data_IF_135268437318
#
_entry.id   IF_135268437318
#
_cell.length_a   1.000
_cell.length_b   1.000
_cell.length_c   1.000
_cell.angle_alpha   90.00
_cell.angle_beta   90.00
_cell.angle_gamma   90.00
#
_symmetry.space_group_name_H-M   'P 1'
#
loop_
_entity.id
_entity.type
_entity.pdbx_description
1 polymer ?
#
# COMPACT_ATOMS: atom_id res chain seq x y z
N UNK A 1 27.38 -3.87 14.57
CA UNK A 1 27.51 -5.15 13.62
C UNK A 1 26.87 -5.93 14.49
N UNK A 2 25.99 -6.64 13.51
CA UNK A 2 25.28 -7.50 13.74
C UNK A 2 26.11 -8.41 12.83
N UNK A 3 26.34 -9.96 13.29
CA UNK A 3 27.20 -10.88 12.96
C UNK A 3 26.16 -11.78 12.04
N UNK A 4 26.64 -11.78 10.64
CA UNK A 4 26.03 -12.39 9.70
C UNK A 4 25.03 -14.15 9.85
N UNK A 5 25.97 -14.77 11.06
CA UNK A 5 25.42 -15.85 11.70
C UNK A 5 24.12 -14.96 12.41
N UNK A 6 23.65 -14.08 12.94
CA UNK A 6 22.62 -13.89 13.14
C UNK A 6 21.60 -13.12 12.20
N UNK A 7 22.11 -12.90 11.07
CA UNK A 7 21.58 -12.37 10.04
C UNK A 7 20.34 -13.79 9.70
N UNK A 8 21.31 -14.67 8.88
CA UNK A 8 20.84 -15.70 8.73
C UNK A 8 19.73 -16.54 9.42
N UNK A 9 19.98 -16.82 10.58
CA UNK A 9 19.20 -16.87 11.55
C UNK A 9 17.77 -16.39 11.35
N UNK A 10 17.56 -15.10 12.07
CA UNK A 10 16.29 -14.35 11.69
C UNK A 10 15.79 -14.16 10.52
N UNK A 11 16.29 -14.13 9.01
CA UNK A 11 15.70 -14.42 8.08
C UNK A 11 14.74 -15.87 8.14
N UNK A 12 15.64 -16.78 8.74
CA UNK A 12 15.36 -18.33 8.55
C UNK A 12 13.63 -18.43 9.38
N UNK A 13 13.84 -17.74 10.58
CA UNK A 13 13.01 -18.05 11.89
C UNK A 13 13.00 -17.06 12.86
N UNK A 14 12.37 -15.79 12.44
CA UNK A 14 11.78 -14.52 12.80
C UNK A 14 11.37 -14.70 14.48
N UNK A 15 10.51 -15.42 14.17
CA UNK A 15 9.48 -15.41 15.02
C UNK A 15 9.94 -16.27 16.43
N UNK A 16 11.09 -17.22 16.39
CA UNK A 16 12.04 -17.99 17.09
C UNK A 16 13.10 -17.43 17.71
N UNK A 17 13.19 -16.33 16.93
CA UNK A 17 14.39 -15.20 17.40
C UNK A 17 14.07 -14.42 18.79
N UNK A 18 12.54 -13.87 18.27
CA UNK A 18 12.09 -12.76 19.06
C UNK A 18 11.14 -13.78 20.28
N UNK A 19 10.85 -14.59 20.26
CA UNK A 19 10.66 -15.63 21.24
C UNK A 19 11.99 -15.73 22.46
N UNK A 20 13.24 -15.95 21.36
CA UNK A 20 14.39 -16.16 22.60
C UNK A 20 14.80 -15.09 22.86
N UNK A 21 14.21 -13.80 23.00
CA UNK A 21 14.15 -12.45 23.04
C UNK A 21 13.45 -12.79 24.51
N UNK A 22 12.54 -12.65 24.29
CA UNK A 22 11.16 -12.88 25.32
C UNK A 22 11.50 -13.70 26.57
N UNK A 23 12.49 -15.13 26.01
CA UNK A 23 12.57 -16.00 26.96
C UNK A 23 13.78 -15.23 28.03
N UNK A 24 14.73 -14.58 27.45
CA UNK A 24 16.08 -13.94 27.97
C UNK A 24 15.36 -13.03 28.65
N UNK A 25 14.62 -11.85 28.51
CA UNK A 25 14.38 -11.02 29.13
C UNK A 25 13.59 -11.00 30.43
N UNK A 26 12.49 -11.40 29.82
CA UNK A 26 11.43 -12.13 30.92
C UNK A 26 11.66 -13.08 31.81
N UNK A 27 12.06 -14.13 31.28
CA UNK A 27 12.66 -15.41 32.28
C UNK A 27 14.26 -15.22 32.80
N UNK A 28 14.84 -14.90 32.31
CA UNK A 28 16.37 -14.77 33.08
C UNK A 28 16.86 -13.94 33.83
N UNK A 29 15.95 -12.53 33.01
CA UNK A 29 16.60 -11.01 33.54
C UNK A 29 15.22 -10.82 34.36
N UNK A 30 14.48 -10.87 34.59
CA UNK A 30 13.52 -10.62 35.54
C UNK A 30 12.54 -9.54 35.06
N UNK A 31 12.97 -9.19 34.26
CA UNK A 31 11.86 -7.48 32.99
C UNK A 31 10.78 -8.05 33.20
N UNK A 32 10.01 -6.60 32.92
CA UNK A 32 8.63 -6.81 32.26
C UNK A 32 8.38 -6.66 30.86
N UNK A 33 6.79 -7.28 30.69
CA UNK A 33 6.75 -7.28 29.09
C UNK A 33 7.13 -5.88 28.18
N UNK A 34 7.07 -4.75 28.70
CA UNK A 34 7.09 -3.73 28.36
C UNK A 34 8.63 -3.10 27.86
N UNK A 35 9.51 -3.67 28.65
CA UNK A 35 10.98 -4.18 28.59
C UNK A 35 11.35 -4.50 27.57
N UNK A 36 10.66 -5.82 27.56
CA UNK A 36 10.61 -7.43 26.83
C UNK A 36 10.39 -6.58 24.66
N UNK A 37 9.08 -5.60 25.42
CA UNK A 37 8.75 -5.42 23.31
C UNK A 37 9.47 -4.49 23.39
N UNK A 38 9.97 -3.12 24.08
CA UNK A 38 10.96 -2.53 24.01
C UNK A 38 12.34 -2.70 23.07
N UNK A 39 12.65 -3.57 23.55
CA UNK A 39 14.00 -4.24 23.37
C UNK A 39 13.81 -5.38 21.98
N UNK A 40 12.62 -6.28 21.72
CA UNK A 40 12.38 -6.56 20.85
C UNK A 40 12.19 -5.66 19.65
N UNK A 41 11.55 -4.32 19.56
CA UNK A 41 10.82 -3.32 18.51
C UNK A 41 12.89 -3.00 18.21
N UNK A 42 13.17 -2.41 19.50
CA UNK A 42 15.31 -1.96 19.11
C UNK A 42 15.79 -3.22 18.00
N UNK A 43 15.65 -4.11 18.49
CA UNK A 43 16.50 -5.03 17.63
C UNK A 43 16.07 -5.17 16.51
N UNK A 44 14.60 -5.46 16.24
CA UNK A 44 13.99 -5.54 14.87
C UNK A 44 14.55 -4.52 13.83
N UNK A 45 14.53 -2.80 14.82
CA UNK A 45 14.41 -2.07 13.89
C UNK A 45 16.25 -1.66 13.85
N UNK A 46 16.96 -2.39 14.57
CA UNK A 46 18.68 -2.48 14.64
C UNK A 46 19.06 -3.48 13.08
N UNK A 47 18.27 -4.54 13.29
CA UNK A 47 18.35 -5.69 12.22
C UNK A 47 17.97 -4.72 10.91
N UNK A 48 16.96 -3.88 10.40
CA UNK A 48 16.62 -3.30 9.06
C UNK A 48 17.57 -2.59 9.24
N UNK A 49 18.67 -1.94 9.53
CA UNK A 49 19.29 -0.85 9.49
C UNK A 49 20.31 -0.87 7.95
N UNK A 50 20.83 -0.09 7.41
CA UNK A 50 21.05 -0.17 5.95
C UNK A 50 20.53 -0.81 4.84
N UNK A 51 20.99 -1.53 4.16
CA UNK A 51 20.49 -2.64 3.00
C UNK A 51 19.43 -3.58 3.21
N UNK A 52 19.51 -3.95 4.70
CA UNK A 52 18.62 -5.22 4.89
C UNK A 52 17.48 -5.04 4.72
N UNK A 53 16.70 -4.27 4.76
CA UNK A 53 14.99 -3.88 3.97
C UNK A 53 15.04 -4.20 2.83
N UNK A 54 15.91 -3.77 1.49
CA UNK A 54 15.62 -4.25 0.37
C UNK A 54 15.98 -5.58 0.30
N UNK A 55 16.99 -6.89 0.86
CA UNK A 55 17.08 -8.26 1.11
C UNK A 55 16.08 -8.98 1.90
N UNK A 56 14.65 -8.30 2.32
CA UNK A 56 13.35 -9.08 2.75
C UNK A 56 12.70 -9.37 1.67
N UNK A 57 11.83 -10.51 0.99
CA UNK A 57 11.59 -10.35 -0.41
C UNK A 57 10.05 -9.99 -0.34
N UNK A 58 10.10 -9.02 -1.52
CA UNK A 58 8.65 -8.25 -1.71
C UNK A 58 7.77 -9.29 -2.55
N UNK A 59 6.55 -9.23 -1.23
CA UNK A 59 5.22 -10.45 -1.34
C UNK A 59 4.83 -9.06 -2.77
N UNK A 60 4.40 -10.36 -4.01
CA UNK A 60 3.66 -9.31 -4.94
C UNK A 60 2.58 -9.47 -5.03
N UNK A 61 2.08 -8.11 -5.01
CA UNK A 61 0.16 -7.44 -5.31
C UNK A 61 -0.38 -8.00 -5.74
N UNK A 62 -0.05 -9.24 -7.41
CA UNK A 62 -0.88 -9.44 -8.37
C UNK A 62 -0.70 -11.23 -8.39
N UNK A 63 0.43 -11.92 -7.75
CA UNK A 63 0.29 -13.18 -7.90
C UNK A 63 -0.11 -14.14 -5.96
N UNK A 64 -0.74 -15.53 -7.06
CA UNK A 64 -0.80 -16.05 -5.59
C UNK A 64 0.60 -16.63 -4.97
N UNK A 65 0.90 -15.36 -3.85
CA UNK A 65 1.83 -15.86 -3.11
C UNK A 65 1.54 -17.05 -2.34
N UNK A 66 2.38 -18.22 -2.50
CA UNK A 66 2.30 -19.45 -1.92
C UNK A 66 3.80 -19.23 -0.54
N UNK A 67 3.31 -18.21 0.10
CA UNK A 67 4.53 -18.25 1.34
C UNK A 67 4.46 -18.74 2.59
N UNK A 68 5.56 -19.46 3.02
CA UNK A 68 5.43 -20.39 4.15
C UNK A 68 4.76 -19.04 4.78
N UNK A 69 4.59 -19.72 6.18
CA UNK A 69 3.75 -19.24 7.62
C UNK A 69 4.91 -18.50 8.28
N UNK A 70 4.94 -17.25 8.98
CA UNK A 70 5.87 -17.18 10.18
C UNK A 70 6.86 -16.36 9.02
N UNK A 71 7.14 -16.43 7.57
CA UNK A 71 8.64 -15.82 6.80
C UNK A 71 8.42 -14.46 7.03
N UNK A 72 9.71 -13.85 6.93
CA UNK A 72 9.46 -11.95 6.62
C UNK A 72 9.40 -11.94 5.50
N UNK A 73 8.18 -10.87 5.24
CA UNK A 73 7.73 -10.27 4.10
C UNK A 73 8.28 -8.71 3.93
N UNK A 74 8.31 -8.34 2.46
CA UNK A 74 8.53 -6.75 2.48
C UNK A 74 7.32 -6.59 1.56
N UNK A 75 6.31 -5.79 2.03
CA UNK A 75 5.12 -4.97 1.32
C UNK A 75 5.20 -3.57 0.65
N UNK A 76 4.85 -3.29 -0.70
CA UNK A 76 4.29 -2.12 -0.69
C UNK A 76 3.00 -1.65 -1.00
N UNK A 77 2.79 -1.37 -0.33
CA UNK A 77 1.39 -1.10 -0.33
C UNK A 77 0.62 0.33 -0.28
N UNK A 78 -0.78 0.73 -0.21
CA UNK A 78 -1.02 2.08 0.25
C UNK A 78 -2.19 1.64 1.73
N UNK A 79 -2.51 2.64 2.49
CA UNK A 79 -3.36 2.43 3.58
C UNK A 79 -4.60 2.79 3.14
N UNK A 80 -5.72 2.07 3.06
CA UNK A 80 -6.77 2.26 2.43
C UNK A 80 -8.06 2.33 3.43
N UNK A 81 -7.89 1.43 4.57
CA UNK A 81 -8.93 1.81 5.85
C UNK A 81 -8.38 1.78 7.12
N UNK A 82 -8.70 2.04 8.43
CA UNK A 82 -7.84 1.76 9.69
C UNK A 82 -9.31 1.35 10.52
N UNK A 83 -9.12 -0.09 10.45
CA UNK A 83 -10.15 -0.85 11.32
C UNK A 83 -9.93 -0.86 13.02
N UNK A 84 -9.28 -0.19 13.13
CA UNK A 84 -9.23 0.46 14.96
C UNK A 84 -7.91 -0.42 15.76
N UNK A 85 -8.00 -0.79 17.26
CA UNK A 85 -7.49 -1.59 17.73
C UNK A 85 -8.08 -2.99 18.33
N UNK A 86 -6.86 -3.72 18.01
CA UNK A 86 -7.26 -5.38 18.68
C UNK A 86 -6.52 -5.57 19.52
N UNK A 87 -6.81 -6.14 20.31
CA UNK A 87 -6.36 -7.17 21.88
C UNK A 87 -5.72 -8.33 21.23
N UNK A 88 -4.22 -8.74 21.93
CA UNK A 88 -3.68 -9.67 21.76
C UNK A 88 -3.37 -10.58 22.72
N UNK A 89 -2.53 -12.09 23.36
CA UNK A 89 -2.29 -12.45 24.39
C UNK A 89 -0.61 -11.85 24.18
N UNK A 90 0.06 -11.16 25.29
CA UNK A 90 1.18 -11.02 25.44
C UNK A 90 2.00 -12.00 25.23
N UNK A 91 2.14 -13.13 26.24
CA UNK A 91 3.21 -14.42 26.44
C UNK A 91 2.50 -15.38 27.37
N UNK A 92 2.60 -16.66 26.62
CA UNK A 92 3.15 -17.97 27.46
C UNK A 92 4.29 -18.64 27.44
N UNK A 93 3.91 -19.37 28.48
CA UNK A 93 5.46 -20.22 28.94
C UNK A 93 5.06 -21.28 29.35
N UNK A 94 5.55 -22.67 28.72
CA UNK A 94 5.30 -23.91 29.04
C UNK A 94 6.97 -24.77 29.84
N UNK A 95 6.47 -25.26 30.57
CA UNK A 95 7.47 -25.78 31.33
C UNK A 95 7.44 -27.65 30.79
N UNK A 96 8.33 -28.13 29.59
CA UNK A 96 8.31 -29.09 29.40
C UNK A 96 9.59 -30.03 30.27
N UNK A 97 9.31 -30.79 31.20
CA UNK A 97 9.60 -31.19 32.17
C UNK A 97 9.92 -32.90 31.66
N UNK A 98 11.15 -33.33 30.59
CA UNK A 98 11.60 -34.55 31.14
C UNK A 98 12.62 -35.19 31.52
N UNK A 99 12.51 -36.61 31.86
CA UNK A 99 13.02 -36.90 33.10
C UNK A 99 14.51 -36.56 33.60
N UNK A 100 15.34 -35.98 33.01
CA UNK A 100 16.53 -35.13 33.34
C UNK A 100 16.85 -33.85 32.68
N UNK A 101 16.32 -33.02 32.34
CA UNK A 101 16.26 -31.20 31.99
C UNK A 101 14.82 -30.75 31.73
N UNK A 102 14.73 -30.04 32.06
CA UNK A 102 13.42 -28.70 32.36
C UNK A 102 13.77 -27.70 31.05
N UNK A 103 12.97 -28.12 29.90
CA UNK A 103 13.30 -26.85 29.10
C UNK A 103 11.76 -25.92 29.05
N UNK A 104 12.21 -24.93 29.06
CA UNK A 104 11.62 -23.56 29.35
C UNK A 104 11.44 -23.19 27.85
N UNK A 105 10.07 -23.19 27.14
CA UNK A 105 9.95 -22.50 26.19
C UNK A 105 8.57 -21.69 25.76
N UNK A 106 9.20 -20.74 25.38
CA UNK A 106 8.00 -19.15 25.41
C UNK A 106 7.93 -18.56 24.47
N UNK A 107 6.56 -18.27 24.36
CA UNK A 107 5.74 -17.80 23.00
C UNK A 107 5.34 -15.99 23.05
N UNK A 108 5.40 -15.62 22.57
CA UNK A 108 5.30 -14.20 22.38
C UNK A 108 4.31 -13.72 21.32
N UNK A 109 3.06 -13.01 21.60
CA UNK A 109 1.86 -12.60 20.53
C UNK A 109 2.35 -11.44 19.66
N UNK A 110 3.67 -10.61 20.31
CA UNK A 110 4.05 -9.11 19.45
C UNK A 110 4.05 -9.39 17.69
N UNK A 111 4.23 -10.57 17.09
CA UNK A 111 4.28 -10.70 15.85
C UNK A 111 3.43 -11.98 15.25
N UNK A 112 2.50 -12.62 15.83
CA UNK A 112 1.49 -13.28 15.75
C UNK A 112 0.33 -13.32 15.69
N UNK A 113 -0.84 -13.59 15.58
CA UNK A 113 -2.34 -13.76 16.36
C UNK A 113 -2.16 -14.68 17.38
N UNK A 114 -2.03 -16.02 17.27
CA UNK A 114 -2.15 -17.21 17.84
C UNK A 114 -0.58 -17.81 18.65
N UNK A 115 -0.85 -17.77 19.78
CA UNK A 115 0.31 -18.98 20.77
C UNK A 115 0.10 -20.34 20.54
N UNK A 116 0.24 -20.63 20.03
CA UNK A 116 0.37 -22.45 19.76
C UNK A 116 0.07 -22.93 21.26
N UNK A 117 0.93 -22.92 21.86
CA UNK A 117 1.04 -23.08 23.54
C UNK A 117 0.18 -22.93 24.36
N UNK A 118 -0.93 -21.92 24.04
CA UNK A 118 -2.04 -21.15 25.20
C UNK A 118 -3.18 -21.99 24.79
N UNK A 119 -3.78 -22.78 26.03
CA UNK A 119 -5.49 -22.59 25.45
C UNK A 119 -6.69 -21.58 25.54
N UNK A 120 -6.92 -21.45 24.99
CA UNK A 120 -7.69 -19.96 24.65
C UNK A 120 -9.29 -20.16 25.45
N UNK A 121 -9.32 -21.93 25.61
CA UNK A 121 -10.59 -22.30 26.45
C UNK A 121 -10.63 -21.71 27.73
N UNK A 122 -9.59 -21.49 28.03
CA UNK A 122 -9.11 -21.45 29.91
C UNK A 122 -8.44 -20.01 29.75
N UNK A 123 -8.69 -19.07 28.77
CA UNK A 123 -7.77 -17.93 29.10
C UNK A 123 -8.79 -17.03 29.41
N UNK A 124 -8.20 -16.49 30.31
CA UNK A 124 -8.76 -14.98 31.15
C UNK A 124 -8.04 -13.95 30.78
N UNK A 125 -8.05 -13.19 29.34
CA UNK A 125 -7.49 -12.09 29.38
C UNK A 125 -7.71 -10.47 30.61
N UNK A 126 -6.83 -9.90 30.27
CA UNK A 126 -6.83 -8.80 31.91
C UNK A 126 -5.63 -8.01 31.05
N UNK A 127 -5.69 -6.70 31.31
CA UNK A 127 -4.32 -5.62 31.01
C UNK A 127 -2.83 -6.69 31.24
N UNK A 128 -2.77 -7.15 32.35
CA UNK A 128 -1.62 -8.08 32.72
C UNK A 128 -1.27 -8.93 31.57
N UNK A 129 -2.20 -9.81 31.24
CA UNK A 129 -1.85 -10.50 30.17
C UNK A 129 -2.34 -10.52 28.64
N UNK A 130 -2.71 -9.31 28.23
CA UNK A 130 -3.39 -8.31 26.97
C UNK A 130 -1.98 -7.53 26.34
N UNK A 131 -2.03 -7.15 25.35
CA UNK A 131 -1.74 -5.78 25.00
C UNK A 131 -2.20 -5.69 23.37
N UNK A 132 -1.94 -4.16 23.19
CA UNK A 132 -2.96 -3.86 21.94
C UNK A 132 -2.12 -4.13 20.88
N UNK A 133 -3.20 -3.92 19.72
CA UNK A 133 -2.48 -3.11 17.74
C UNK A 133 -3.37 -2.84 17.42
N UNK A 134 -2.68 -1.80 16.28
CA UNK A 134 -3.74 -1.38 15.62
C UNK A 134 -3.79 -2.37 14.34
N UNK A 135 -4.84 -1.93 13.90
CA UNK A 135 -5.18 -3.03 12.40
C UNK A 135 -5.75 -2.14 11.46
N UNK A 136 -4.65 -2.02 10.39
CA UNK A 136 -5.44 -1.32 8.92
C UNK A 136 -5.48 -2.17 7.79
N UNK A 137 -6.22 -1.95 6.78
CA UNK A 137 -6.70 -2.27 5.76
C UNK A 137 -5.45 -1.72 4.45
N UNK A 138 -5.09 -2.64 4.00
CA UNK A 138 -3.53 -2.11 2.68
C UNK A 138 -3.83 -3.30 1.69
N UNK A 139 -4.13 -2.31 0.59
CA UNK A 139 -4.22 -2.60 -0.73
C UNK A 139 -2.99 -2.29 -1.50
N UNK A 140 -2.32 -2.81 -2.69
CA UNK A 140 -1.46 -2.42 -4.12
C UNK A 140 -2.31 -0.78 -4.12
N UNK A 141 -1.15 -0.12 -4.42
CA UNK A 141 -1.09 1.69 -4.68
C UNK A 141 -1.82 1.70 -5.85
N UNK A 142 -2.92 1.89 -5.98
CA UNK A 142 -3.64 2.27 -7.54
C UNK A 142 -2.69 3.36 -8.59
N UNK A 143 -3.02 2.71 -9.80
CA UNK A 143 -2.70 3.76 -11.00
C UNK A 143 -0.46 3.26 -11.06
N UNK A 144 -0.15 2.31 -10.29
CA UNK A 144 1.48 2.34 -10.45
C UNK A 144 1.33 2.11 -11.34
N UNK A 145 2.68 2.56 -12.33
CA UNK A 145 2.85 2.28 -13.70
C UNK A 145 3.81 1.39 -13.75
N UNK A 146 3.79 0.62 -14.73
CA UNK A 146 4.88 -1.01 -15.56
C UNK A 146 5.54 -1.13 -14.99
N UNK A 147 6.85 0.37 -15.42
CA UNK A 147 7.98 0.45 -15.03
C UNK A 147 8.37 0.20 -13.69
N UNK A 148 7.56 0.65 -12.68
CA UNK A 148 7.58 0.55 -11.44
C UNK A 148 7.76 -0.12 -11.01
N UNK A 149 6.70 -0.88 -11.07
CA UNK A 149 6.18 -2.37 -10.84
C UNK A 149 7.41 -3.31 -10.92
N UNK A 150 8.13 -2.95 -12.05
CA UNK A 150 8.88 -3.42 -12.68
C UNK A 150 10.55 -3.86 -12.29
N UNK A 151 10.72 -2.29 -11.68
CA UNK A 151 12.46 -1.96 -10.50
C UNK A 151 12.07 -2.57 -9.44
N UNK A 152 10.56 -2.80 -8.81
CA UNK A 152 10.55 -3.28 -7.30
C UNK A 152 10.88 -4.56 -7.56
N UNK A 153 9.90 -5.31 -8.73
CA UNK A 153 10.36 -6.33 -8.52
C UNK A 153 11.84 -7.07 -8.97
N UNK A 154 12.62 -6.40 -9.79
CA UNK A 154 14.04 -6.39 -10.27
C UNK A 154 14.99 -6.03 -8.55
N UNK A 155 14.15 -5.13 -8.05
CA UNK A 155 15.02 -5.13 -6.71
C UNK A 155 15.13 -5.93 -5.77
N UNK A 156 14.19 -7.24 -6.18
CA UNK A 156 14.57 -8.73 -5.48
C UNK A 156 15.31 -9.94 -6.04
N UNK A 157 16.58 -10.35 -5.43
CA UNK A 157 17.35 -10.87 -6.34
C UNK A 157 16.73 -12.59 -6.29
N UNK A 158 15.59 -12.48 -7.01
CA UNK A 158 15.37 -14.15 -7.67
C UNK A 158 14.84 -14.21 -9.31
N UNK A 159 15.76 -14.61 -9.70
CA UNK A 159 15.52 -14.57 -11.14
C UNK A 159 14.50 -15.44 -11.70
N UNK A 160 13.71 -14.55 -12.87
CA UNK A 160 12.34 -15.20 -13.16
C UNK A 160 11.15 -15.41 -13.27
N UNK A 161 10.59 -14.18 -14.04
CA UNK A 161 8.63 -13.93 -13.98
C UNK A 161 8.73 -13.49 -14.90
N UNK A 162 8.20 -13.55 -15.82
CA UNK A 162 7.26 -12.58 -16.84
C UNK A 162 5.91 -12.01 -16.71
N UNK A 163 6.00 -10.92 -16.92
CA UNK A 163 4.61 -9.63 -16.52
C UNK A 163 3.56 -10.50 -17.76
N UNK A 164 2.24 -10.07 -17.04
CA UNK A 164 1.18 -9.76 -17.73
C UNK A 164 0.85 -8.55 -17.56
N UNK A 165 0.46 -7.86 -18.46
CA UNK A 165 -0.40 -6.37 -17.90
C UNK A 165 -1.72 -6.18 -17.69
N UNK A 166 -1.59 -5.68 -16.78
CA UNK A 166 -2.77 -5.37 -16.17
C UNK A 166 -3.11 -3.66 -16.42
N UNK A 167 -4.15 -3.79 -17.36
CA UNK A 167 -5.20 -2.56 -17.42
C UNK A 167 -5.54 -2.60 -16.12
N UNK A 168 -5.52 -1.12 -15.47
CA UNK A 168 -6.38 -0.30 -14.61
C UNK A 168 -7.51 -0.13 -14.96
N UNK A 169 -8.31 -0.97 -15.32
CA UNK A 169 -9.99 -1.11 -15.70
C UNK A 169 -10.62 -0.42 -14.41
N UNK A 170 -11.07 -0.09 -14.08
CA UNK A 170 -12.16 0.38 -13.18
C UNK A 170 -13.26 -0.13 -13.57
N UNK A 171 -13.25 -1.99 -12.78
CA UNK A 171 -14.67 -2.88 -13.15
C UNK A 171 -16.04 -1.58 -13.31
N UNK A 172 -16.14 -2.04 -14.86
CA UNK A 172 -17.41 -1.68 -15.22
C UNK A 172 -19.31 -2.27 -14.20
N UNK A 173 -18.96 -2.22 -12.78
CA UNK A 173 -19.72 -2.57 -12.21
C UNK A 173 -21.10 -1.42 -12.30
N UNK A 174 -21.80 -2.61 -13.56
CA UNK A 174 -23.51 -1.83 -13.73
C UNK A 174 -24.09 -2.16 -12.37
N UNK A 175 -24.44 -1.30 -11.86
CA UNK A 175 -25.27 -0.75 -10.69
C UNK A 175 -25.56 -2.60 -9.98
N UNK A 176 -25.04 -2.95 -8.55
CA UNK A 176 -25.56 -3.58 -7.52
C UNK A 176 -27.24 -2.92 -7.71
N UNK A 177 -28.09 -3.55 -8.30
CA UNK A 177 -29.36 -3.79 -8.08
C UNK A 177 -29.61 -4.50 -6.77
N UNK A 178 -30.02 -3.85 -5.86
CA UNK A 178 -31.00 -4.46 -4.61
C UNK A 178 -32.52 -4.70 -5.17
N UNK A 179 -32.77 -6.53 -5.30
CA UNK A 179 -33.15 -6.96 -5.95
C UNK A 179 -32.95 -7.51 -7.22
N UNK A 180 -32.03 -8.57 -7.90
CA UNK A 180 -33.17 -9.82 -8.07
C UNK A 180 -32.00 -11.08 -8.17
N UNK A 181 -32.23 -12.02 -7.31
CA UNK A 181 -31.47 -13.31 -7.11
C UNK A 181 -31.24 -13.98 -8.51
N UNK A 182 -30.36 -13.85 -9.15
CA UNK A 182 -29.65 -14.62 -10.02
C UNK A 182 -28.00 -14.64 -10.53
N UNK A 183 -27.39 -15.80 -9.79
CA UNK A 183 -26.32 -15.71 -9.76
C UNK A 183 -25.37 -15.84 -11.18
N UNK A 184 -24.57 -14.59 -11.75
CA UNK A 184 -23.89 -14.88 -12.45
C UNK A 184 -22.49 -14.08 -11.96
N UNK A 185 -21.46 -14.84 -12.03
CA UNK A 185 -20.14 -14.58 -11.89
C UNK A 185 -19.38 -13.94 -12.61
N UNK A 186 -19.87 -13.05 -12.53
CA UNK A 186 -18.30 -11.76 -12.88
C UNK A 186 -17.64 -11.34 -11.98
N UNK A 187 -16.31 -11.81 -12.18
CA UNK A 187 -14.83 -11.92 -11.63
C UNK A 187 -15.10 -10.54 -11.44
N UNK A 188 -15.22 -9.85 -10.22
CA UNK A 188 -14.80 -8.26 -10.16
C UNK A 188 -13.12 -8.81 -9.76
N UNK A 189 -12.15 -8.54 -10.64
CA UNK A 189 -10.55 -8.79 -10.21
C UNK A 189 -10.68 -8.01 -8.45
N UNK A 190 -10.51 -8.79 -7.78
CA UNK A 190 -10.59 -7.79 -6.04
C UNK A 190 -9.33 -7.95 -5.85
N UNK A 191 -9.14 -6.57 -5.83
CA UNK A 191 -7.80 -6.36 -5.79
C UNK A 191 -7.31 -6.47 -4.64
N UNK A 192 -6.01 -6.85 -4.57
CA UNK A 192 -5.60 -8.23 -3.08
C UNK A 192 -5.49 -6.84 -2.02
N UNK A 193 -6.16 -7.37 -1.25
CA UNK A 193 -5.73 -6.85 0.57
C UNK A 193 -5.01 -8.10 1.47
N UNK A 194 -4.29 -6.71 2.44
CA UNK A 194 -4.05 -7.35 3.25
C UNK A 194 -4.22 -7.15 5.09
N UNK A 195 -4.34 -7.40 5.79
CA UNK A 195 -3.94 -6.83 7.03
C UNK A 195 -3.06 -6.82 7.67
N UNK A 196 -2.89 -5.35 8.37
CA UNK A 196 -1.43 -4.90 8.46
C UNK A 196 -1.64 -4.60 10.05
N UNK A 197 -1.04 -5.05 10.73
CA UNK A 197 -1.13 -5.33 12.54
C UNK A 197 0.05 -4.28 13.13
N UNK A 198 0.01 -3.12 13.57
CA UNK A 198 1.24 -2.27 13.95
C UNK A 198 1.19 -2.57 16.01
N UNK A 199 1.50 -2.98 16.61
CA UNK A 199 1.72 -2.56 18.21
C UNK A 199 2.25 -2.17 18.75
N UNK A 200 3.11 -0.82 17.94
CA UNK A 200 3.56 0.16 18.01
C UNK A 200 3.93 1.05 17.41
N UNK A 201 3.15 2.55 17.12
CA UNK A 201 3.67 3.24 15.93
C UNK A 201 4.25 4.81 16.51
N UNK A 202 5.01 5.37 16.08
CA UNK A 202 5.82 6.28 16.93
C UNK A 202 4.60 7.47 15.87
N UNK A 203 4.09 7.51 15.07
CA UNK A 203 3.06 8.23 14.39
C UNK A 203 2.00 7.42 13.88
N UNK A 204 0.87 7.54 14.06
CA UNK A 204 -0.20 6.68 13.20
C UNK A 204 0.23 7.04 11.62
N UNK A 205 -0.20 5.71 10.74
CA UNK A 205 -0.41 5.55 9.41
C UNK A 205 -1.59 6.43 9.00
N UNK A 206 -1.74 7.04 8.10
CA UNK A 206 -2.55 7.75 7.67
C UNK A 206 -3.73 7.35 6.06
N UNK A 207 -4.75 7.56 5.94
CA UNK A 207 -5.14 6.93 5.19
C UNK A 207 -4.81 7.37 3.25
N UNK A 208 -4.59 6.59 2.77
CA UNK A 208 -4.23 6.95 1.56
C UNK A 208 -2.83 6.99 1.37
N UNK A 209 -2.21 7.12 1.97
CA UNK A 209 -0.24 7.17 2.49
C UNK A 209 0.19 5.58 1.85
N UNK A 210 0.76 6.00 1.17
CA UNK A 210 1.56 5.10 0.15
C UNK A 210 3.09 4.31 1.76
N UNK A 211 3.00 3.29 1.86
CA UNK A 211 4.20 2.42 2.56
C UNK A 211 4.51 1.55 2.02
N UNK A 212 6.21 1.40 2.61
CA UNK A 212 6.82 0.02 2.10
C UNK A 212 7.06 -0.55 4.12
N UNK A 213 6.47 -1.68 4.14
CA UNK A 213 6.56 -2.34 4.94
C UNK A 213 7.37 -3.95 5.19
N UNK A 214 8.37 -3.93 6.83
CA UNK A 214 8.51 -4.97 6.87
C UNK A 214 8.09 -5.76 7.95
N UNK A 215 7.52 -6.92 7.86
CA UNK A 215 6.77 -7.69 8.93
C UNK A 215 6.72 -9.17 8.55
N UNK A 216 5.90 -9.87 9.57
CA UNK A 216 6.27 -11.22 9.40
C UNK A 216 4.77 -11.59 8.60
N UNK A 217 4.83 -12.52 7.85
CA UNK A 217 3.71 -13.43 7.07
C UNK A 217 2.89 -14.21 8.07
N UNK A 218 1.32 -14.10 8.03
CA UNK A 218 0.35 -14.94 8.79
C UNK A 218 -0.51 -15.07 7.65
N UNK A 219 -0.72 -16.16 7.28
CA UNK A 219 -2.02 -16.80 6.15
C UNK A 219 -3.09 -16.40 6.63
N UNK A 220 -4.11 -15.87 6.49
CA UNK A 220 -5.60 -15.61 6.72
C UNK A 220 -5.89 -17.59 6.89
N UNK A 221 -6.71 -17.46 8.13
CA UNK A 221 -7.33 -18.88 8.08
C UNK A 221 -9.13 -18.34 8.46
N UNK A 222 -9.57 -18.82 7.76
CA UNK A 222 -11.20 -18.72 7.43
C UNK A 222 -11.83 -19.42 6.73
N UNK A 223 -13.06 -19.37 7.02
CA UNK A 223 -13.95 -20.38 5.81
C UNK A 223 -14.60 -19.98 4.53
N UNK A 224 -13.90 -18.69 4.77
CA UNK A 224 -14.42 -17.70 3.43
C UNK A 224 -13.83 -17.85 2.25
N UNK A 225 -14.12 -17.99 1.42
CA UNK A 225 -13.84 -18.21 0.09
C UNK A 225 -12.09 -17.38 -0.46
N UNK A 226 -11.54 -16.27 0.56
CA UNK A 226 -10.42 -15.70 0.33
C UNK A 226 -10.47 -15.09 1.71
N UNK A 227 -9.53 -15.77 2.82
CA UNK A 227 -9.17 -15.35 4.45
C UNK A 227 -8.35 -14.05 3.84
N UNK A 228 -8.12 -13.21 4.29
CA UNK A 228 -6.72 -12.02 4.24
C UNK A 228 -5.78 -12.63 4.97
N UNK A 229 -4.82 -12.41 4.17
CA UNK A 229 -3.37 -12.34 4.67
C UNK A 229 -2.70 -11.01 5.46
N UNK A 230 -2.13 -11.61 7.18
CA UNK A 230 -1.74 -10.36 7.54
C UNK A 230 -0.21 -10.64 7.35
N UNK A 231 0.06 -9.33 7.49
CA UNK A 231 1.54 -8.71 8.13
C UNK A 231 1.87 -8.48 9.70
N UNK A 232 2.17 -8.66 9.95
CA UNK A 232 2.84 -8.48 11.44
C UNK A 232 3.85 -7.44 11.35
N UNK A 233 3.74 -6.12 11.76
CA UNK A 233 4.68 -5.12 11.29
C UNK A 233 5.80 -5.02 12.28
N UNK A 234 7.15 -5.24 11.53
CA UNK A 234 8.27 -4.93 12.58
C UNK A 234 8.96 -3.42 12.11
N UNK A 235 8.64 -3.02 11.07
CA UNK A 235 8.90 -1.70 10.20
C UNK A 235 8.35 -0.93 9.34
N UNK A 236 7.99 0.28 9.05
CA UNK A 236 7.35 1.01 8.28
C UNK A 236 7.97 2.21 7.72
N UNK A 237 8.45 1.98 5.97
CA UNK A 237 9.17 2.88 5.73
C UNK A 237 8.27 4.18 4.70
N UNK A 238 8.55 4.87 5.18
CA UNK A 238 7.08 6.23 4.60
C UNK A 238 8.32 6.81 3.41
N UNK A 239 8.01 6.49 1.78
CA UNK A 239 8.98 7.09 0.93
C UNK A 239 8.05 8.22 0.67
N UNK A 240 8.66 9.48 0.92
CA UNK A 240 8.69 11.27 0.04
C UNK A 240 8.49 11.19 -1.38
N UNK A 241 9.16 10.20 -1.66
CA UNK A 241 9.92 10.07 -3.46
C UNK A 241 9.44 8.99 -4.20
N UNK A 242 8.18 8.80 -4.84
CA UNK A 242 7.77 8.22 -5.68
C UNK A 242 8.54 7.27 -6.35
N UNK A 243 9.62 7.78 -6.96
CA UNK A 243 10.45 6.96 -7.94
C UNK A 243 11.09 5.68 -7.16
N UNK A 244 11.51 4.46 -7.76
CA UNK A 244 11.55 3.29 -7.02
C UNK A 244 13.16 3.28 -6.58
N UNK A 245 14.10 4.10 -7.41
CA UNK A 245 15.62 4.08 -7.23
C UNK A 245 15.85 4.74 -6.30
N UNK A 246 14.83 6.01 -5.51
CA UNK A 246 15.28 6.73 -4.48
C UNK A 246 14.18 6.72 -3.24
N UNK A 247 14.33 5.15 -2.78
CA UNK A 247 13.91 4.77 -1.41
C UNK A 247 14.47 5.15 -0.60
N UNK A 248 15.80 5.43 -0.33
CA UNK A 248 16.21 5.78 0.87
C UNK A 248 16.32 7.51 1.49
N UNK A 249 15.62 7.87 0.06
CA UNK A 249 15.54 9.44 0.54
C UNK A 249 14.35 9.74 0.90
N UNK A 250 14.22 10.39 1.76
CA UNK A 250 13.01 11.29 2.46
C UNK A 250 12.66 12.33 1.69
N UNK A 251 13.95 12.83 1.11
CA UNK A 251 14.23 14.01 0.17
C UNK A 251 15.53 13.88 -0.12
N UNK A 252 15.27 14.65 -1.31
CA UNK A 252 16.60 14.80 -2.74
C UNK A 252 17.07 16.08 -2.35
N UNK A 253 18.63 16.43 -2.33
CA UNK A 253 18.87 17.87 -2.48
C UNK A 253 19.32 17.69 -3.04
N UNK A 254 19.18 19.83 -3.92
CA UNK A 254 19.83 19.98 -5.41
C UNK A 254 20.47 18.94 -5.91
N UNK A 255 22.12 19.05 -5.06
CA UNK A 255 22.74 18.52 -5.50
C UNK A 255 23.12 16.94 -6.15
N UNK A 256 22.23 16.81 -5.07
CA UNK A 256 22.27 15.02 -5.26
C UNK A 256 21.54 14.51 -6.91
N UNK A 257 19.86 15.44 -7.27
CA UNK A 257 19.64 15.22 -8.13
C UNK A 257 20.98 15.79 -9.46
N UNK A 258 21.68 16.38 -9.62
CA UNK A 258 22.72 17.16 -10.24
C UNK A 258 23.59 16.10 -10.65
N UNK A 259 23.87 14.94 -9.76
CA UNK A 259 25.04 13.92 -9.84
C UNK A 259 24.40 12.78 -10.46
N UNK A 260 22.76 12.61 -10.64
CA UNK A 260 21.75 11.63 -11.22
C UNK A 260 21.35 12.25 -12.82
N UNK A 261 21.33 13.95 -13.09
CA UNK A 261 20.41 14.45 -14.38
C UNK A 261 20.88 15.55 -14.47
N UNK A 262 21.05 15.96 -15.27
CA UNK A 262 20.92 17.39 -16.13
C UNK A 262 19.71 17.93 -16.31
N UNK A 263 19.31 18.61 -15.18
CA UNK A 263 18.30 18.98 -14.84
C UNK A 263 17.20 20.12 -16.25
N UNK A 264 18.67 20.86 -16.73
CA UNK A 264 18.56 21.83 -17.51
C UNK A 264 18.19 21.07 -19.14
N UNK A 265 19.27 20.14 -19.54
CA UNK A 265 19.00 19.68 -20.50
C UNK A 265 17.41 18.55 -20.34
N UNK A 266 17.25 18.08 -19.25
CA UNK A 266 15.98 17.29 -18.90
C UNK A 266 14.75 18.15 -19.31
N UNK A 267 14.60 19.17 -18.68
CA UNK A 267 13.87 19.91 -19.24
C UNK A 267 13.44 20.26 -20.40
N UNK A 268 14.81 20.71 -21.12
CA UNK A 268 14.75 21.15 -22.91
C UNK A 268 13.99 19.55 -23.69
N UNK A 269 14.99 18.39 -23.02
CA UNK A 269 14.17 17.39 -23.81
C UNK A 269 12.83 16.71 -23.49
N UNK A 270 12.47 16.98 -22.28
CA UNK A 270 11.10 16.60 -22.17
C UNK A 270 10.15 17.69 -23.08
N UNK A 271 10.70 19.35 -23.14
CA UNK A 271 9.72 20.16 -23.66
C UNK A 271 9.63 20.07 -25.55
N UNK A 272 10.99 19.27 -25.86
CA UNK A 272 10.70 19.24 -27.23
C UNK A 272 9.85 17.83 -27.54
N UNK A 273 9.86 16.81 -26.61
CA UNK A 273 8.81 16.00 -26.66
C UNK A 273 7.62 15.57 -26.53
N UNK A 274 6.96 17.09 -25.90
CA UNK A 274 6.19 17.16 -25.11
C UNK A 274 5.22 18.29 -26.46
N UNK A 275 6.46 19.15 -27.16
CA UNK A 275 6.10 20.10 -27.85
C UNK A 275 5.56 18.70 -29.24
N UNK A 276 6.34 17.55 -29.63
CA UNK A 276 6.10 17.38 -30.65
C UNK A 276 4.86 16.33 -30.65
N UNK A 277 4.68 15.87 -28.90
CA UNK A 277 3.12 15.06 -28.99
C UNK A 277 1.94 16.00 -28.96
N UNK A 278 2.18 17.36 -28.64
CA UNK A 278 1.14 18.68 -28.93
C UNK A 278 1.36 19.08 -30.57
N UNK A 279 1.42 18.48 -31.46
CA UNK A 279 1.63 19.17 -32.82
C UNK A 279 2.52 20.05 -33.28
N UNK A 280 3.58 20.23 -32.47
CA UNK A 280 3.98 21.71 -32.83
C UNK A 280 3.78 22.80 -31.44
N UNK A 281 2.76 22.41 -30.96
CA UNK A 281 2.47 23.74 -29.95
C UNK A 281 3.11 23.83 -29.03
N UNK A 282 4.11 24.88 -29.00
CA UNK A 282 4.80 25.26 -27.69
C UNK A 282 4.59 25.64 -26.61
N UNK A 283 3.46 26.15 -26.38
CA UNK A 283 2.94 27.16 -25.10
C UNK A 283 1.93 25.80 -24.52
N UNK A 284 1.83 25.15 -25.49
CA UNK A 284 0.74 23.97 -24.19
C UNK A 284 1.49 22.83 -23.91
N UNK A 285 2.73 23.04 -24.18
CA UNK A 285 4.20 21.69 -23.48
C UNK A 285 4.83 22.32 -22.74
N UNK A 286 4.97 23.96 -22.27
CA UNK A 286 5.23 24.44 -21.69
C UNK A 286 4.51 24.30 -20.27
N UNK A 287 2.99 24.63 -20.40
CA UNK A 287 1.89 24.64 -19.93
C UNK A 287 2.08 22.94 -19.31
N UNK A 288 2.14 21.63 -19.94
CA UNK A 288 1.94 20.82 -19.43
C UNK A 288 3.34 20.32 -18.56
N UNK A 289 4.28 20.87 -18.93
CA UNK A 289 5.66 20.75 -17.86
C UNK A 289 5.66 21.53 -16.55
N UNK A 290 4.78 22.62 -16.83
CA UNK A 290 4.55 23.46 -15.47
C UNK A 290 3.35 22.24 -14.66
N UNK A 291 2.49 21.95 -14.82
CA UNK A 291 1.02 21.08 -14.63
C UNK A 291 1.93 19.64 -13.57
N UNK A 292 3.10 18.93 -14.86
CA UNK A 292 3.42 17.93 -14.12
C UNK A 292 4.66 17.89 -12.50
N UNK A 293 5.09 19.38 -12.84
CA UNK A 293 6.30 19.82 -11.84
C UNK A 293 5.54 20.42 -10.69
N UNK A 294 3.95 20.68 -11.06
CA UNK A 294 3.66 21.42 -10.16
C UNK A 294 3.04 20.63 -8.71
N UNK A 295 2.93 21.60 -7.47
CA UNK A 295 2.97 21.01 -6.57
C UNK A 295 2.23 21.44 -5.66
N UNK A 296 1.15 21.23 -4.48
CA UNK A 296 0.28 21.98 -3.65
C UNK A 296 1.69 22.19 -2.13
N UNK A 297 2.58 22.92 -2.55
CA UNK A 297 2.93 23.29 -0.91
C UNK A 297 2.39 23.96 0.25
N UNK A 298 1.36 24.84 0.06
CA UNK A 298 0.96 25.68 1.16
C UNK A 298 -0.53 25.71 0.42
N UNK A 299 -1.22 25.67 1.97
CA UNK A 299 -2.84 25.64 2.02
C UNK A 299 -2.99 27.06 3.13
N UNK A 300 -3.94 27.85 2.42
CA UNK A 300 -4.74 29.09 2.78
C UNK A 300 -5.65 29.32 2.96
N UNK A 301 -6.35 29.29 3.95
CA UNK A 301 -8.20 29.34 4.11
C UNK A 301 -8.68 27.96 3.08
N UNK A 302 -8.17 26.92 3.29
CA UNK A 302 -8.62 25.91 2.39
C UNK A 302 -8.28 26.33 0.79
N UNK A 303 -7.63 26.73 0.54
CA UNK A 303 -7.26 27.07 -1.03
C UNK A 303 -5.86 26.55 -0.97
N UNK A 304 -5.95 25.80 -2.27
CA UNK A 304 -4.25 25.01 -2.77
C UNK A 304 -3.40 26.17 -3.09
N UNK A 305 -2.18 26.03 -2.68
CA UNK A 305 -1.20 27.28 -3.27
C UNK A 305 -0.27 26.12 -3.82
N UNK A 306 0.40 26.61 -5.48
CA UNK A 306 1.23 25.73 -5.94
C UNK A 306 0.77 24.57 -6.71
N UNK A 307 -0.38 24.20 -7.00
CA UNK A 307 -1.17 22.83 -7.87
C UNK A 307 -1.70 24.06 -9.32
N UNK A 308 -1.47 23.50 -10.47
CA UNK A 308 -1.46 23.96 -11.83
C UNK A 308 -2.48 22.72 -11.96
N UNK A 309 -3.81 23.15 -12.42
CA UNK A 309 -4.36 22.04 -12.95
C UNK A 309 -4.38 22.67 -14.81
N UNK A 310 -4.11 21.33 -15.87
CA UNK A 310 -4.47 21.53 -17.16
C UNK A 310 -5.31 20.96 -17.66
N UNK A 311 -6.06 22.08 -18.47
CA UNK A 311 -7.40 21.27 -19.42
C UNK A 311 -7.24 21.40 -21.28
N UNK A 312 -6.89 20.39 -21.74
CA UNK A 312 -7.15 20.53 -23.47
C UNK A 312 -8.22 20.24 -23.81
N UNK A 313 -8.54 21.22 -24.38
CA UNK A 313 -9.65 21.28 -25.30
C UNK A 313 -9.67 21.65 -26.76
N UNK A 314 -10.29 20.75 -27.57
CA UNK A 314 -10.76 20.01 -28.73
C UNK A 314 -9.91 19.09 -29.44
N UNK A 315 -9.42 18.30 -28.25
CA UNK A 315 -8.18 16.96 -28.35
C UNK A 315 -8.97 15.95 -29.04
N UNK A 316 -8.60 15.45 -30.30
CA UNK A 316 -9.07 14.19 -30.80
C UNK A 316 -8.51 12.81 -30.00
N UNK A 317 -9.51 11.40 -30.07
CA UNK A 317 -8.69 10.07 -29.61
C UNK A 317 -7.18 9.64 -29.58
N UNK A 318 -6.71 10.31 -30.66
CA UNK A 318 -5.32 10.04 -31.27
C UNK A 318 -4.54 10.44 -29.92
N UNK A 319 -4.77 12.11 -29.74
CA UNK A 319 -4.01 12.74 -28.89
C UNK A 319 -4.05 12.18 -27.86
N UNK A 320 -5.32 12.00 -27.23
CA UNK A 320 -5.29 11.21 -26.49
C UNK A 320 -5.09 9.77 -25.92
N UNK A 321 -4.97 9.57 -26.73
CA UNK A 321 -4.25 7.93 -26.35
C UNK A 321 -2.54 8.15 -26.29
N UNK A 322 -2.19 8.66 -27.17
CA UNK A 322 -0.94 9.44 -27.64
C UNK A 322 -0.12 10.37 -26.56
N UNK A 323 -0.74 10.61 -25.19
CA UNK A 323 -0.82 11.43 -24.05
C UNK A 323 -0.79 10.51 -22.81
N UNK A 324 -1.85 9.60 -23.33
CA UNK A 324 -2.09 7.96 -22.34
C UNK A 324 -0.68 7.55 -22.07
N UNK A 325 -0.57 6.69 -23.48
CA UNK A 325 1.00 6.17 -23.46
C UNK A 325 2.24 6.68 -22.94
N UNK A 326 2.43 7.87 -23.24
CA UNK A 326 3.42 8.67 -22.76
C UNK A 326 3.78 8.83 -21.58
N UNK A 327 2.36 9.42 -20.78
CA UNK A 327 2.40 9.37 -19.31
C UNK A 327 3.07 7.99 -18.84
N UNK A 328 2.52 6.86 -19.24
CA UNK A 328 2.96 5.58 -18.59
C UNK A 328 4.69 5.50 -18.51
N UNK A 329 5.14 6.09 -19.72
CA UNK A 329 6.64 6.12 -19.63
C UNK A 329 7.37 6.86 -18.58
N UNK A 330 6.49 8.09 -17.81
CA UNK A 330 7.38 9.46 -17.11
C UNK A 330 6.94 9.31 -15.70
N UNK A 331 5.52 8.92 -15.78
CA UNK A 331 4.99 8.99 -14.08
C UNK A 331 5.17 8.12 -13.10
N UNK A 332 5.04 7.48 -12.42
CA UNK A 332 5.15 6.64 -11.38
C UNK A 332 3.95 5.96 -11.03
N UNK A 333 2.81 7.02 -11.21
CA UNK A 333 1.76 6.64 -10.72
C UNK A 333 0.80 7.77 -11.97
N UNK A 334 -0.44 6.73 -12.27
CA UNK A 334 -1.20 7.60 -13.36
C UNK A 334 -2.57 6.81 -13.11
N UNK A 335 -3.92 7.20 -12.68
CA UNK A 335 -5.08 6.53 -13.23
C UNK A 335 -5.68 7.22 -14.44
N UNK A 336 -6.04 6.92 -15.56
CA UNK A 336 -7.02 7.49 -16.51
C UNK A 336 -8.37 6.95 -15.99
N UNK A 337 -9.22 8.23 -16.24
CA UNK A 337 -10.37 8.27 -16.09
C UNK A 337 -11.07 8.14 -17.12
N UNK A 338 -12.72 7.87 -18.19
CA UNK A 338 -12.75 8.00 -19.24
C UNK A 338 -14.47 7.94 -18.64
N UNK A 339 -14.86 9.33 -18.58
CA UNK A 339 -16.38 9.55 -18.11
C UNK A 339 -16.98 9.30 -19.62
N UNK A 340 -18.35 8.55 -19.51
CA UNK A 340 -19.06 8.08 -20.01
C UNK A 340 -20.06 7.99 -19.38
N UNK A 341 -21.47 8.01 -20.04
CA UNK A 341 -22.62 8.09 -19.13
C UNK A 341 -22.71 7.03 -18.30
N UNK A 342 -22.29 5.62 -18.96
CA UNK A 342 -22.21 4.59 -17.98
C UNK A 342 -21.33 4.36 -16.88
N UNK A 343 -20.25 5.11 -16.83
CA UNK A 343 -19.23 5.02 -15.79
C UNK A 343 -19.79 6.51 -14.59
N UNK A 344 -20.46 7.05 -15.09
CA UNK A 344 -21.57 8.73 -14.10
C UNK A 344 -21.99 7.43 -13.51
N UNK A 345 -23.28 7.37 -13.82
CA UNK A 345 -24.48 6.49 -13.39
C UNK A 345 -23.97 5.49 -13.01
N UNK A 346 -23.15 4.26 -13.04
CA UNK A 346 -22.87 3.13 -12.41
C UNK A 346 -21.84 2.79 -11.66
N UNK A 347 -20.84 3.83 -11.79
CA UNK A 347 -19.66 3.80 -10.84
C UNK A 347 -19.95 5.15 -9.25
N UNK A 348 -19.41 4.62 -7.96
CA UNK A 348 -19.52 5.54 -7.27
C UNK A 348 -17.74 5.78 -6.96
N UNK A 349 -17.72 7.08 -7.32
CA UNK A 349 -16.27 8.04 -7.03
C UNK A 349 -15.93 8.54 -5.59
N UNK A 350 -16.95 7.84 -4.54
CA UNK A 350 -16.33 7.80 -3.01
C UNK A 350 -16.49 6.57 -2.36
N UNK A 351 -15.60 6.23 -1.86
CA UNK A 351 -15.20 5.09 -0.78
C UNK A 351 -16.61 4.86 -0.19
N UNK A 352 -17.16 3.45 -0.32
CA UNK A 352 -18.77 3.10 0.46
C UNK A 352 -18.32 2.12 1.50
N UNK A 353 -19.07 1.90 2.35
CA UNK A 353 -18.76 0.84 3.94
C UNK A 353 -19.57 -0.44 2.94
N UNK A 354 -19.41 -1.42 2.98
CA UNK A 354 -20.44 -2.01 2.39
C UNK A 354 -20.45 -3.05 3.88
N UNK A 355 -22.20 -3.00 4.09
CA UNK A 355 -22.64 -3.13 5.40
C UNK A 355 -23.24 -5.06 5.20
N UNK A 356 -23.26 -5.38 4.18
CA UNK A 356 -24.51 -6.69 3.35
C UNK A 356 -22.64 -7.73 3.78
N UNK A 357 -22.12 -7.36 3.56
CA UNK A 357 -20.67 -8.21 3.61
C UNK A 357 -20.56 -8.31 5.31
N UNK A 358 -20.50 -10.08 5.88
CA UNK A 358 -20.10 -9.82 6.98
C UNK A 358 -18.89 -9.45 7.93
N UNK A 359 -18.41 -8.88 6.88
CA UNK A 359 -17.39 -7.99 6.53
C UNK A 359 -16.85 -6.77 7.06
N UNK A 360 -17.88 -6.05 6.95
CA UNK A 360 -18.22 -4.15 7.16
C UNK A 360 -17.11 -3.39 6.20
N UNK A 361 -17.19 -4.01 5.28
CA UNK A 361 -15.72 -3.32 4.48
C UNK A 361 -15.85 -2.43 3.80
N UNK A 362 -14.75 -1.56 3.80
CA UNK A 362 -14.32 -0.56 2.83
C UNK A 362 -14.61 -0.65 1.44
N UNK A 363 -15.23 -0.33 0.47
CA UNK A 363 -14.88 -0.62 -0.62
C UNK A 363 -14.50 0.69 -1.10
N UNK A 364 -13.85 0.62 -2.07
CA UNK A 364 -12.92 1.08 -2.64
C UNK A 364 -13.61 1.87 -4.17
N UNK A 365 -13.57 3.17 -3.98
CA UNK A 365 -13.09 3.87 -5.45
C UNK A 365 -12.30 4.51 -6.06
N UNK A 366 -12.16 4.69 -7.18
CA UNK A 366 -11.11 5.28 -8.34
C UNK A 366 -10.72 6.86 -7.44
N UNK A 367 -10.92 7.54 -7.10
CA UNK A 367 -10.75 9.03 -6.22
C UNK A 367 -9.88 8.32 -5.23
N UNK A 368 -9.74 7.27 -4.41
CA UNK A 368 -9.04 6.79 -3.13
C UNK A 368 -7.56 6.70 -3.76
N UNK A 369 -6.69 7.63 -3.91
CA UNK A 369 -5.48 7.66 -4.48
C UNK A 369 -4.29 8.46 -3.32
N UNK A 370 -3.53 7.88 -3.18
CA UNK A 370 -1.60 8.20 -2.74
C UNK A 370 -1.67 9.58 -3.31
N UNK A 371 -1.06 10.48 -2.91
CA UNK A 371 -0.29 12.32 -2.80
C UNK A 371 0.51 11.77 -4.07
N UNK A 372 0.59 12.62 -5.06
CA UNK A 372 1.77 12.62 -6.03
C UNK A 372 1.07 11.91 -7.25
N UNK A 373 -0.40 11.17 -7.22
CA UNK A 373 -0.53 10.42 -8.50
C UNK A 373 -1.33 11.00 -9.55
N UNK A 374 -1.37 11.11 -10.55
CA UNK A 374 -1.70 12.02 -11.47
C UNK A 374 -2.87 11.45 -12.38
N UNK A 375 -4.26 12.02 -12.12
CA UNK A 375 -5.28 11.88 -12.75
C UNK A 375 -5.54 12.63 -13.80
N UNK A 376 -5.70 11.75 -15.38
CA UNK A 376 -6.23 12.24 -15.95
C UNK A 376 -7.89 11.88 -16.48
N UNK A 377 -8.24 12.86 -16.88
CA UNK A 377 -9.87 12.69 -17.16
C UNK A 377 -10.16 12.75 -18.76
N UNK A 378 -10.96 12.18 -18.93
CA UNK A 378 -11.31 12.21 -20.68
C UNK A 378 -12.47 12.48 -20.58
N UNK A 379 -12.85 13.56 -20.81
CA UNK A 379 -14.59 14.36 -20.72
C UNK A 379 -15.29 13.92 -22.27
N UNK A 380 -15.79 12.81 -21.76
CA UNK A 380 -16.41 12.72 -23.74
C UNK A 380 -18.10 13.53 -23.04
N UNK A 381 -18.33 14.31 -24.32
CA UNK A 381 -19.73 14.85 -24.82
C UNK A 381 -20.64 14.10 -24.27
N UNK A 382 -21.44 13.68 -22.76
CA UNK A 382 -22.15 13.65 -22.02
C UNK A 382 -23.71 14.31 -22.38
N UNK A 383 -24.50 13.45 -22.81
CA UNK A 383 -25.75 14.31 -22.86
C UNK A 383 -26.34 14.07 -21.54
N UNK A 384 -26.82 15.24 -20.71
CA UNK A 384 -26.97 15.41 -19.47
C UNK A 384 -28.03 14.42 -19.53
N UNK A 385 -29.01 14.66 -20.48
CA UNK A 385 -30.48 13.87 -20.58
C UNK A 385 -30.60 12.55 -20.64
N UNK A 386 -29.25 11.23 -19.98
CA UNK A 386 -28.79 9.95 -19.75
C UNK A 386 -28.15 10.27 -18.32
N UNK A 387 -27.82 11.56 -18.10
CA UNK A 387 -27.58 11.30 -16.16
C UNK A 387 -28.62 10.62 -15.49
N UNK A 388 -28.43 9.81 -14.44
CA UNK A 388 -29.21 9.26 -13.54
C UNK A 388 -29.15 10.53 -12.13
N UNK A 389 -30.27 10.73 -11.28
CA UNK A 389 -29.63 11.25 -9.85
C UNK A 389 -28.25 11.27 -9.45
N UNK A 390 -27.74 9.71 -9.32
CA UNK A 390 -26.37 9.72 -9.06
C UNK A 390 -25.31 10.43 -10.17
N UNK A 391 -25.48 9.98 -11.30
CA UNK A 391 -24.95 10.31 -12.49
C UNK A 391 -24.69 12.28 -12.09
N UNK A 392 -25.94 12.56 -12.52
CA UNK A 392 -25.87 14.27 -12.28
C UNK A 392 -25.12 14.64 -11.07
N UNK A 393 -24.90 13.64 -9.71
CA UNK A 393 -24.16 14.00 -8.75
C UNK A 393 -22.85 14.52 -9.08
N UNK A 394 -22.35 13.37 -9.96
CA UNK A 394 -20.94 13.53 -9.92
C UNK A 394 -20.64 14.38 -11.27
N UNK A 395 -21.48 14.74 -12.14
CA UNK A 395 -21.26 15.43 -13.35
C UNK A 395 -21.13 16.90 -12.81
N UNK A 396 -21.95 17.40 -11.75
CA UNK A 396 -21.79 18.49 -11.39
C UNK A 396 -20.39 18.75 -10.05
N UNK A 397 -20.14 17.48 -9.55
CA UNK A 397 -19.03 17.68 -7.96
C UNK A 397 -17.62 17.90 -9.38
N UNK A 398 -17.53 17.65 -10.61
CA UNK A 398 -16.40 17.73 -11.79
C UNK A 398 -16.53 19.27 -11.97
N UNK A 399 -17.33 19.61 -12.25
CA UNK A 399 -17.25 21.05 -12.66
C UNK A 399 -17.09 22.30 -11.46
N UNK A 400 -16.91 21.75 -10.38
CA UNK A 400 -16.55 22.12 -8.62
C UNK A 400 -15.08 22.42 -8.27
N UNK A 401 -14.90 21.14 -8.99
CA UNK A 401 -13.14 20.83 -8.15
C UNK A 401 -12.03 20.98 -9.38
N UNK A 402 -12.73 21.12 -10.46
CA UNK A 402 -11.63 21.77 -11.55
C UNK A 402 -12.11 23.17 -12.03
N UNK A 403 -12.48 23.98 -11.38
CA UNK A 403 -12.79 25.48 -11.91
C UNK A 403 -11.54 26.22 -10.36
#
# INVERSE_FOLDING_TARGET
MIDDMVLDKFLDSPLLQIDNIAERVCLKEGKDYAEFKKEALNFCSDWLKGNRFLQVGLIHLDENNNLPEGCLVRCHCMVQDIRGVEYFAKMNTQIQSTDNNSAVSTETGLFRDYLSTLNYDSFVGDASTLDTRTVYTCISIPGETSWVKEILRQQYNFENTTCLEESYEFSQNKRAKVDDGESNTQQSRMQKRWFIKICEEQEPLKLNEPVEIVGIYQQGVGENSFPFSTIHVMAVRRSRITHPDFKEFNSLSYDEIRLHCDVAAARQNLTVSFQKLLFGDQLAAEYLLCHLVSRVFKRVNSINVGSLTLNFYDVDEQLVNELNKFFDLILTKKVFVDFDTDVLNGQSFRPRKDYESDQEELLQSCLQLSDDTQMIIHDRLIDDSKLDSLGGVFFNFNFHLWK
#
